data_IF_594349085897
#
_entry.id   IF_594349085897
#
_cell.length_a   1.000
_cell.length_b   1.000
_cell.length_c   1.000
_cell.angle_alpha   90.00
_cell.angle_beta   90.00
_cell.angle_gamma   90.00
#
_symmetry.space_group_name_H-M   'P 1'
#
loop_
_entity.id
_entity.type
_entity.pdbx_description
1 polymer ?
#
# COMPACT_ATOMS: atom_id res chain seq x y z
N UNK A 1 -9.66 -14.51 -9.92
CA UNK A 1 -9.68 -12.88 -10.20
C UNK A 1 -8.26 -12.93 -11.10
N UNK A 2 -8.27 -12.34 -12.62
CA UNK A 2 -7.45 -12.17 -13.17
C UNK A 2 -6.15 -11.74 -13.13
N UNK A 3 -5.10 -11.84 -13.29
CA UNK A 3 -3.93 -10.82 -12.78
C UNK A 3 -3.89 -9.77 -13.96
N UNK A 4 -4.77 -9.68 -14.93
CA UNK A 4 -4.65 -8.47 -16.11
C UNK A 4 -4.52 -7.21 -15.56
N UNK A 5 -4.22 -6.84 -13.90
CA UNK A 5 -4.53 -5.39 -13.53
C UNK A 5 -3.19 -5.22 -12.74
N UNK A 6 -2.05 -4.83 -13.10
CA UNK A 6 -1.06 -4.84 -12.88
C UNK A 6 -0.59 -3.75 -11.82
N UNK A 7 -1.35 -3.09 -11.46
CA UNK A 7 -1.78 -2.49 -9.67
C UNK A 7 -2.37 -3.50 -8.62
N UNK A 8 -3.00 -4.23 -8.77
CA UNK A 8 -3.43 -5.52 -7.96
C UNK A 8 -2.06 -6.06 -7.70
N UNK A 9 -1.16 -7.01 -8.72
CA UNK A 9 -0.08 -7.96 -9.04
C UNK A 9 0.80 -6.83 -8.10
N UNK A 10 1.20 -6.11 -8.57
CA UNK A 10 2.31 -4.78 -7.50
C UNK A 10 1.53 -5.21 -5.86
N UNK A 11 0.67 -4.83 -5.60
CA UNK A 11 0.25 -4.54 -4.77
C UNK A 11 0.28 -5.84 -4.06
N UNK A 12 0.17 -6.92 -4.08
CA UNK A 12 0.09 -7.78 -3.80
C UNK A 12 1.30 -8.79 -3.22
N UNK A 13 2.19 -7.63 -4.59
CA UNK A 13 3.67 -8.20 -3.66
C UNK A 13 4.07 -7.38 -2.74
N UNK A 14 3.89 -6.12 -2.39
CA UNK A 14 3.88 -5.22 -1.89
C UNK A 14 3.27 -5.44 -0.06
N UNK A 15 1.87 -6.12 -0.43
CA UNK A 15 1.52 -6.60 0.79
C UNK A 15 1.71 -7.77 1.39
N UNK A 16 2.49 -8.76 0.60
CA UNK A 16 2.87 -9.85 1.14
C UNK A 16 4.98 -9.42 1.85
N UNK A 17 5.53 -8.75 1.54
CA UNK A 17 6.62 -7.90 1.58
C UNK A 17 6.11 -7.11 3.04
N UNK A 18 5.02 -6.41 3.02
CA UNK A 18 5.16 -5.85 4.55
C UNK A 18 4.66 -6.72 5.53
N UNK A 19 3.82 -7.60 5.19
CA UNK A 19 3.53 -8.80 6.26
C UNK A 19 4.70 -9.18 6.84
N UNK A 20 5.91 -9.93 6.12
CA UNK A 20 6.82 -10.56 6.09
C UNK A 20 8.02 -9.53 7.15
N UNK A 21 7.89 -8.67 6.56
CA UNK A 21 8.86 -7.28 7.31
C UNK A 21 7.84 -6.96 8.71
N UNK A 22 6.69 -7.02 8.94
CA UNK A 22 5.80 -7.15 10.46
C UNK A 22 5.84 -7.83 11.46
N UNK A 23 6.26 -8.81 10.74
CA UNK A 23 6.71 -10.24 11.80
C UNK A 23 8.05 -9.94 12.37
N UNK A 24 9.46 -9.51 11.68
CA UNK A 24 10.72 -9.31 12.19
C UNK A 24 10.62 -8.21 13.30
N UNK A 25 9.72 -6.88 13.60
CA UNK A 25 9.41 -5.72 14.20
C UNK A 25 9.45 -6.22 15.96
N UNK A 26 9.73 -5.61 16.66
CA UNK A 26 9.90 -5.51 17.79
C UNK A 26 8.93 -5.96 18.85
N UNK A 27 8.46 -7.27 19.78
CA UNK A 27 7.54 -7.47 20.11
C UNK A 27 6.48 -6.75 20.78
N UNK A 28 7.34 -5.86 21.41
CA UNK A 28 6.44 -4.66 22.01
C UNK A 28 5.57 -3.53 20.90
N UNK A 29 5.54 -3.57 19.51
CA UNK A 29 5.25 -2.89 18.65
C UNK A 29 4.24 -3.83 18.12
N UNK A 30 4.14 -4.96 18.35
CA UNK A 30 3.12 -5.96 17.54
C UNK A 30 1.83 -5.65 17.17
N UNK A 31 1.33 -5.53 18.68
CA UNK A 31 -0.15 -4.84 18.61
C UNK A 31 -0.39 -3.41 18.17
N UNK A 32 0.31 -2.39 17.86
CA UNK A 32 0.42 -1.37 17.47
C UNK A 32 0.83 -1.00 16.05
N UNK A 33 2.35 -1.12 15.70
CA UNK A 33 3.13 -0.25 14.79
C UNK A 33 2.69 -1.23 13.51
N UNK A 34 2.85 -2.96 14.06
CA UNK A 34 2.75 -4.09 13.20
C UNK A 34 1.48 -4.22 12.84
N UNK A 35 0.10 -4.53 13.12
CA UNK A 35 -1.18 -4.29 13.23
C UNK A 35 -1.09 -3.38 12.25
N UNK A 36 -1.50 -2.23 12.47
CA UNK A 36 -1.84 -0.62 12.20
C UNK A 36 -1.10 -1.06 10.28
N UNK A 37 0.17 -1.66 10.31
CA UNK A 37 1.11 -1.48 9.21
C UNK A 37 0.26 -2.89 8.26
N UNK A 38 0.18 -3.86 8.56
CA UNK A 38 -0.68 -5.16 7.97
C UNK A 38 -2.45 -4.37 7.77
N UNK A 39 -3.12 -4.14 8.75
CA UNK A 39 -4.59 -3.74 8.58
C UNK A 39 -4.35 -2.43 7.15
N UNK A 40 -3.96 -1.80 7.33
CA UNK A 40 -3.53 -0.47 6.10
C UNK A 40 -3.57 -1.47 4.94
N UNK A 41 -2.54 -1.96 5.20
CA UNK A 41 -1.78 -2.62 3.40
C UNK A 41 -3.38 -3.47 2.97
N UNK A 42 -3.76 -4.15 3.74
CA UNK A 42 -5.00 -4.89 3.67
C UNK A 42 -6.10 -3.77 3.19
N UNK A 43 -6.78 -3.00 4.01
CA UNK A 43 -7.32 -2.26 3.38
C UNK A 43 -6.94 -0.90 2.39
N UNK A 44 -5.83 -0.97 1.50
CA UNK A 44 -5.40 -0.82 0.45
C UNK A 44 -5.76 -1.86 -0.65
N UNK A 45 -5.14 -3.24 -0.24
CA UNK A 45 -6.19 -4.05 -1.57
C UNK A 45 -7.62 -4.01 -1.68
N UNK A 46 -8.68 -4.28 -0.63
CA UNK A 46 -9.23 -3.86 -0.75
C UNK A 46 -10.08 -2.68 -1.64
N UNK A 47 -9.55 -2.23 -1.34
CA UNK A 47 -9.55 -0.66 -2.26
C UNK A 47 -9.24 -1.14 -3.95
N UNK A 48 -8.50 -2.06 -3.51
CA UNK A 48 -8.12 -1.86 -5.35
C UNK A 48 -8.54 -2.61 -5.93
N UNK A 49 -9.17 -3.94 -5.02
CA UNK A 49 -10.41 -5.16 -5.93
C UNK A 49 -11.48 -4.54 -5.64
N UNK A 50 -11.91 -3.41 -5.15
CA UNK A 50 -13.45 -3.06 -5.22
C UNK A 50 -13.27 -1.55 -6.28
N UNK A 51 -12.05 -0.84 -6.49
CA UNK A 51 -11.91 -0.08 -7.79
C UNK A 51 -11.97 -0.71 -9.34
N UNK A 52 -11.59 -2.32 -9.41
CA UNK A 52 -11.43 -2.81 -10.19
C UNK A 52 -12.70 -3.21 -10.67
N UNK A 53 -13.61 -3.36 -9.81
CA UNK A 53 -14.81 -3.99 -10.31
C UNK A 53 -16.11 -2.88 -10.51
N UNK A 54 -15.28 -1.08 -9.87
CA UNK A 54 -16.77 -0.38 -9.87
C UNK A 54 -16.77 0.44 -11.23
N UNK A 55 -17.51 0.64 -11.27
CA UNK A 55 -18.41 1.90 -12.39
C UNK A 55 -18.14 3.52 -12.36
N UNK A 56 -17.62 3.88 -10.79
CA UNK A 56 -17.12 4.93 -10.47
C UNK A 56 -16.36 5.51 -9.62
N UNK A 57 -15.20 5.23 -10.05
CA UNK A 57 -13.75 4.85 -9.41
C UNK A 57 -12.98 6.53 -8.73
N UNK A 58 -13.81 8.04 -9.00
CA UNK A 58 -13.20 8.94 -8.58
C UNK A 58 -13.05 8.81 -6.92
N UNK A 59 -14.28 8.65 -6.88
CA UNK A 59 -13.76 8.52 -4.86
C UNK A 59 -13.40 7.63 -4.41
N UNK A 60 -13.30 6.34 -4.94
CA UNK A 60 -12.61 5.07 -4.73
C UNK A 60 -10.50 5.28 -4.42
N UNK A 61 -10.66 5.82 -5.79
CA UNK A 61 -9.09 6.55 -6.11
C UNK A 61 -8.46 7.21 -5.12
N UNK A 62 -9.49 8.34 -5.00
CA UNK A 62 -9.12 9.03 -3.85
C UNK A 62 -9.15 8.91 -2.46
N UNK A 63 -10.08 7.98 -2.37
CA UNK A 63 -9.87 7.08 -0.85
C UNK A 63 -8.56 6.10 -0.78
N UNK A 64 -7.96 5.69 -1.97
CA UNK A 64 -7.12 4.53 -2.16
C UNK A 64 -5.96 5.37 -1.71
N UNK A 65 -5.57 6.81 -2.67
CA UNK A 65 -4.31 7.49 -2.65
C UNK A 65 -4.48 7.85 -1.19
N UNK A 66 -5.50 8.52 -0.22
CA UNK A 66 -5.15 8.80 1.44
C UNK A 66 -4.87 7.84 1.61
N UNK A 67 -5.15 6.09 1.67
CA UNK A 67 -4.76 5.46 2.56
C UNK A 67 -3.06 5.41 1.91
N UNK A 68 -2.95 5.43 0.67
CA UNK A 68 -1.01 4.87 0.86
C UNK A 68 -0.86 6.31 1.04
N UNK A 69 -0.58 7.74 1.30
CA UNK A 69 -0.36 8.75 2.03
C UNK A 69 -0.29 8.16 3.63
N UNK A 70 -1.19 7.76 4.35
CA UNK A 70 -1.12 7.11 5.41
C UNK A 70 0.21 5.92 5.77
N UNK A 71 -0.15 5.37 4.58
CA UNK A 71 0.97 4.10 4.72
C UNK A 71 2.30 4.67 4.48
N UNK A 72 2.72 5.65 3.64
CA UNK A 72 3.80 6.70 3.79
C UNK A 72 4.24 6.89 4.86
N UNK A 73 3.39 7.80 5.45
CA UNK A 73 3.79 8.87 6.83
C UNK A 73 3.94 7.00 8.02
N UNK A 74 3.61 6.02 8.13
CA UNK A 74 3.92 4.65 8.85
C UNK A 74 5.09 4.23 8.63
N UNK A 75 5.36 4.15 7.47
CA UNK A 75 6.41 3.70 6.97
C UNK A 75 7.82 4.40 7.45
N UNK A 76 7.52 5.79 7.06
CA UNK A 76 8.63 6.44 7.51
C UNK A 76 8.86 7.14 9.11
N UNK A 77 7.75 6.37 9.92
CA UNK A 77 7.62 5.92 11.60
C UNK A 77 8.99 4.51 11.61
N UNK A 78 7.96 3.57 11.25
CA UNK A 78 9.03 2.09 11.48
C UNK A 78 10.19 2.67 10.74
N UNK A 79 10.85 3.24 9.75
CA UNK A 79 12.37 3.59 9.04
C UNK A 79 12.87 4.67 10.40
N UNK A 80 12.22 5.26 11.14
CA UNK A 80 12.86 6.62 12.32
C UNK A 80 13.03 5.63 13.59
N UNK A 81 12.18 4.40 13.49
CA UNK A 81 12.11 3.58 15.08
C UNK A 81 13.47 2.61 14.74
N UNK A 82 13.66 2.53 13.56
CA UNK A 82 14.82 1.68 12.91
C UNK A 82 14.63 0.19 13.05
N UNK A 83 13.10 0.02 12.43
CA UNK A 83 12.71 -1.49 12.36
C UNK A 83 12.53 -1.64 10.80
N UNK A 84 12.83 -0.82 10.34
CA UNK A 84 12.98 -1.18 8.68
C UNK A 84 14.88 -0.51 8.60
N UNK A 85 15.64 -1.05 7.78
CA UNK A 85 17.02 -0.49 7.00
C UNK A 85 17.08 0.24 6.23
N UNK A 86 17.73 1.63 5.65
CA UNK A 86 18.32 2.18 5.28
C UNK A 86 17.32 1.83 3.19
N UNK A 87 17.82 0.27 3.35
CA UNK A 87 17.96 -0.68 1.94
C UNK A 87 16.26 -0.79 1.81
N UNK A 88 15.72 -1.37 2.69
CA UNK A 88 14.11 -1.51 2.71
C UNK A 88 13.36 -0.31 2.85
N UNK A 89 13.71 0.56 3.50
CA UNK A 89 12.87 1.68 3.30
C UNK A 89 12.94 2.16 2.03
N UNK A 90 13.97 2.37 1.56
CA UNK A 90 13.97 2.72 -0.23
C UNK A 90 12.92 2.22 -1.04
N UNK A 91 13.46 0.63 -1.21
CA UNK A 91 12.63 -0.13 -1.93
C UNK A 91 11.30 0.16 -1.67
N UNK A 92 10.70 0.00 0.31
CA UNK A 92 9.10 0.01 0.22
C UNK A 92 8.96 1.50 -0.37
N UNK A 93 9.09 2.39 -0.01
CA UNK A 93 9.19 4.25 -0.76
C UNK A 93 8.97 4.17 -2.49
N UNK A 94 9.55 3.02 -2.66
CA UNK A 94 9.95 3.44 -4.55
C UNK A 94 8.62 2.55 -5.09
N UNK A 95 8.36 1.28 -4.35
CA UNK A 95 7.12 0.01 -4.56
C UNK A 95 5.36 1.12 -3.99
N UNK A 96 5.95 1.66 -3.03
CA UNK A 96 4.28 2.38 -2.78
C UNK A 96 4.18 4.20 -3.75
N UNK A 97 5.16 4.59 -4.27
CA UNK A 97 5.19 5.74 -5.14
C UNK A 97 4.54 5.15 -6.41
N UNK A 98 5.20 4.20 -6.99
CA UNK A 98 5.04 2.85 -8.37
C UNK A 98 3.42 3.22 -8.67
N UNK A 99 3.10 2.58 -7.18
CA UNK A 99 1.67 1.92 -6.70
C UNK A 99 0.69 3.06 -7.05
N UNK A 100 1.17 4.42 -6.41
CA UNK A 100 0.14 5.60 -6.34
C UNK A 100 0.60 6.39 -7.97
N UNK A 101 1.50 6.53 -8.56
CA UNK A 101 1.42 6.39 -9.89
C UNK A 101 0.25 5.79 -11.03
N UNK A 102 -0.04 4.16 -10.94
CA UNK A 102 -0.77 3.54 -11.28
C UNK A 102 -2.09 4.11 -11.09
N UNK A 103 -2.45 3.56 -9.76
CA UNK A 103 -3.51 4.46 -9.32
C UNK A 103 -3.92 6.04 -10.14
N UNK A 104 -3.29 6.32 -10.04
CA UNK A 104 -3.45 8.13 -10.62
C UNK A 104 -3.85 8.02 -12.17
N UNK A 105 -2.92 7.08 -12.92
CA UNK A 105 -3.41 6.63 -14.21
C UNK A 105 -4.82 6.38 -14.19
N UNK A 106 -5.55 5.83 -13.58
CA UNK A 106 -6.80 5.56 -14.12
C UNK A 106 -7.83 6.11 -13.71
N UNK A 107 -6.90 7.45 -13.16
CA UNK A 107 -8.08 8.78 -12.97
C UNK A 107 -8.18 9.08 -14.14
N UNK A 108 -7.34 9.38 -15.25
CA UNK A 108 -7.16 9.92 -16.63
C UNK A 108 -7.91 8.96 -17.43
N UNK A 109 -8.45 7.73 -17.55
CA UNK A 109 -9.26 6.85 -18.66
C UNK A 109 -10.63 7.30 -18.06
N UNK A 110 -10.71 7.58 -16.95
CA UNK A 110 -12.66 7.91 -16.58
C UNK A 110 -13.17 9.40 -17.48
N UNK A 111 -11.63 10.00 -17.59
CA UNK A 111 -11.77 11.57 -17.75
C UNK A 111 -12.11 11.82 -19.66
N UNK A 112 -11.63 10.48 -20.16
CA UNK A 112 -11.43 10.50 -21.80
C UNK A 112 -13.27 9.92 -22.53
#
# INVERSE_FOLDING_TARGET
MNEDYPIFVKWLSILDWLMDRAESFPKSVRFTVSSRLVNLSLEIMDGIIELIYSRNKAKMINQANLKLEKLRVLIRICFKRRYLSAKQYEYIAEEINESGRMLGGWKKYETG
#
